data_IF_959310333000
#
_entry.id   IF_959310333000
#
_cell.length_a   1.000
_cell.length_b   1.000
_cell.length_c   1.000
_cell.angle_alpha   90.00
_cell.angle_beta   90.00
_cell.angle_gamma   90.00
#
_symmetry.space_group_name_H-M   'P 1'
#
loop_
_entity.id
_entity.type
_entity.pdbx_description
1 polymer ?
#
# COMPACT_ATOMS: atom_id res chain seq x y z
N UNK A 1 17.03 -2.05 -11.30
CA UNK A 1 17.16 -2.81 -12.49
C UNK A 1 18.33 -3.58 -12.30
N UNK A 2 20.10 -3.74 -11.19
CA UNK A 2 20.63 -4.24 -11.24
C UNK A 2 20.61 -5.69 -10.95
N UNK A 3 19.52 -6.04 -10.18
CA UNK A 3 18.84 -6.97 -9.77
C UNK A 3 18.24 -8.13 -10.65
N UNK A 4 17.61 -7.54 -11.81
CA UNK A 4 17.14 -7.73 -12.42
C UNK A 4 17.88 -8.16 -13.66
N UNK A 5 19.01 -7.49 -14.25
CA UNK A 5 20.09 -7.57 -14.93
C UNK A 5 21.01 -9.00 -14.86
N UNK A 6 21.37 -8.77 -13.24
CA UNK A 6 21.89 -10.14 -12.88
C UNK A 6 21.30 -11.81 -12.76
N UNK A 7 19.92 -11.01 -12.49
CA UNK A 7 19.06 -12.68 -12.77
C UNK A 7 18.65 -13.20 -14.07
N UNK A 8 18.44 -11.93 -15.04
CA UNK A 8 18.24 -12.42 -16.45
C UNK A 8 19.39 -11.36 -17.54
N UNK A 9 20.39 -11.96 -17.41
CA UNK A 9 21.46 -11.79 -18.47
C UNK A 9 21.04 -11.22 -19.60
N UNK A 10 20.28 -11.80 -20.31
CA UNK A 10 19.54 -11.38 -21.45
C UNK A 10 18.83 -10.42 -21.76
N UNK A 11 18.38 -9.71 -20.67
CA UNK A 11 17.72 -8.44 -20.54
C UNK A 11 18.52 -7.05 -19.96
N UNK A 12 20.13 -7.55 -20.13
CA UNK A 12 21.19 -6.42 -19.97
C UNK A 12 20.96 -5.31 -20.81
N UNK A 13 20.48 -4.51 -20.81
CA UNK A 13 20.78 -3.21 -21.29
C UNK A 13 19.72 -3.10 -22.79
N UNK A 14 18.49 -3.92 -22.41
CA UNK A 14 17.10 -3.15 -22.82
C UNK A 14 16.31 -2.34 -21.99
N UNK A 15 15.56 -1.81 -22.67
CA UNK A 15 14.59 -0.57 -22.05
C UNK A 15 13.52 -0.87 -21.34
N UNK A 16 13.18 -0.46 -20.46
CA UNK A 16 11.43 -0.30 -19.75
C UNK A 16 11.07 0.51 -20.33
N UNK A 17 9.25 -0.07 -20.16
CA UNK A 17 8.42 0.83 -20.50
C UNK A 17 8.41 1.96 -20.34
N UNK A 18 9.43 2.63 -19.22
CA UNK A 18 9.59 3.78 -18.69
C UNK A 18 10.65 4.47 -19.58
N UNK A 19 11.43 4.05 -20.53
CA UNK A 19 12.73 4.17 -20.97
C UNK A 19 13.85 4.01 -20.19
N UNK A 20 14.28 3.11 -18.44
CA UNK A 20 15.12 3.22 -18.26
C UNK A 20 15.97 2.11 -18.48
N UNK A 21 17.57 1.65 -18.57
CA UNK A 21 17.69 0.77 -19.45
C UNK A 21 18.27 0.11 -18.04
N UNK A 22 17.87 -1.56 -18.50
CA UNK A 22 18.05 -2.44 -17.53
C UNK A 22 19.51 -3.02 -17.24
N UNK A 23 19.82 -3.11 -15.98
CA UNK A 23 21.24 -3.02 -15.41
C UNK A 23 21.88 -1.49 -15.04
N UNK A 24 21.82 -0.68 -15.77
CA UNK A 24 21.76 0.97 -15.57
C UNK A 24 21.94 1.59 -14.45
N UNK A 25 22.43 1.84 -13.28
CA UNK A 25 22.30 2.83 -12.58
C UNK A 25 22.38 4.54 -12.77
N UNK A 26 20.99 4.89 -13.30
CA UNK A 26 20.49 6.59 -13.29
C UNK A 26 20.70 7.46 -11.81
N UNK A 27 20.87 8.66 -11.78
CA UNK A 27 20.43 9.51 -10.89
C UNK A 27 19.36 9.80 -10.95
N UNK A 28 18.78 10.19 -12.32
CA UNK A 28 17.44 10.50 -12.45
C UNK A 28 16.50 9.11 -11.99
N UNK A 29 16.28 7.61 -12.58
CA UNK A 29 15.39 7.03 -12.48
C UNK A 29 16.03 6.56 -10.84
N UNK A 30 16.42 6.81 -9.85
CA UNK A 30 16.86 6.98 -8.22
C UNK A 30 15.92 7.42 -8.06
N UNK A 31 15.95 8.78 -8.14
CA UNK A 31 15.23 10.16 -7.67
C UNK A 31 13.81 9.45 -7.81
N UNK A 32 13.48 9.25 -8.91
CA UNK A 32 12.14 9.04 -9.53
C UNK A 32 11.40 7.84 -8.77
N UNK A 33 12.21 6.57 -8.44
CA UNK A 33 12.19 5.58 -7.59
C UNK A 33 11.66 6.25 -5.95
N UNK A 34 12.52 6.84 -5.67
CA UNK A 34 12.24 7.44 -4.38
C UNK A 34 11.25 8.47 -4.00
N UNK A 35 10.89 8.85 -5.53
CA UNK A 35 9.82 10.01 -5.13
C UNK A 35 8.18 9.30 -5.46
N UNK A 36 8.55 8.94 -6.70
CA UNK A 36 6.88 8.23 -7.18
C UNK A 36 6.78 6.55 -6.34
N UNK A 37 7.69 5.74 -6.36
CA UNK A 37 7.72 4.77 -5.15
C UNK A 37 7.74 4.85 -4.10
N UNK A 38 8.49 5.72 -3.75
CA UNK A 38 8.98 5.67 -2.15
C UNK A 38 8.11 6.69 -1.24
N UNK A 39 8.10 8.25 -2.05
CA UNK A 39 6.83 8.99 -1.15
C UNK A 39 5.56 8.84 -2.00
N UNK A 40 4.95 8.85 -2.87
CA UNK A 40 3.87 8.77 -3.22
C UNK A 40 2.85 7.10 -2.76
N UNK A 41 3.97 5.91 -3.07
CA UNK A 41 3.76 4.93 -2.62
C UNK A 41 3.26 4.37 -1.07
N UNK A 42 4.23 5.37 -0.12
CA UNK A 42 4.24 5.37 1.40
C UNK A 42 3.49 6.50 1.55
N UNK A 43 2.84 7.12 0.75
CA UNK A 43 1.49 7.96 1.74
C UNK A 43 -0.29 7.25 1.25
N UNK A 44 0.15 6.79 -0.10
CA UNK A 44 -0.72 5.93 -0.10
C UNK A 44 -0.70 5.02 0.62
N UNK A 45 0.06 4.18 0.95
CA UNK A 45 0.02 2.82 2.12
C UNK A 45 -0.28 3.46 3.54
N UNK A 46 -0.08 4.39 3.74
CA UNK A 46 -0.33 5.73 5.18
C UNK A 46 -2.05 5.71 5.27
N UNK A 47 -2.60 6.15 4.02
CA UNK A 47 -3.82 6.49 3.81
C UNK A 47 -4.56 5.54 4.00
N UNK A 48 -4.23 4.33 3.43
CA UNK A 48 -4.75 2.65 3.48
C UNK A 48 -4.09 2.25 5.26
N UNK A 49 -3.69 2.71 5.25
CA UNK A 49 -2.87 2.19 6.68
C UNK A 49 -4.46 3.07 8.16
N UNK A 50 -4.22 4.23 7.79
CA UNK A 50 -5.03 4.94 8.42
C UNK A 50 -6.16 4.36 8.79
N UNK A 51 -6.94 3.98 7.50
CA UNK A 51 -7.99 3.22 7.43
C UNK A 51 -7.87 1.65 8.13
N UNK A 52 -7.22 1.13 7.69
CA UNK A 52 -7.64 -0.45 8.24
C UNK A 52 -6.71 -0.67 9.85
N UNK A 53 -5.69 0.28 10.17
CA UNK A 53 -5.08 -0.16 11.43
C UNK A 53 -6.39 -0.27 12.49
N UNK A 54 -7.25 0.78 12.83
CA UNK A 54 -8.29 0.19 14.11
C UNK A 54 -8.68 -1.20 14.25
N UNK A 55 -8.80 -2.02 12.96
CA UNK A 55 -9.67 -3.07 12.58
C UNK A 55 -8.30 -4.39 12.69
N UNK A 56 -7.28 -4.17 12.42
CA UNK A 56 -6.51 -5.26 12.56
C UNK A 56 -5.71 -5.67 13.93
N UNK A 57 -6.23 -6.83 14.72
CA UNK A 57 -5.58 -7.44 15.69
C UNK A 57 -4.24 -7.20 16.18
N UNK A 58 -3.98 -7.71 17.46
CA UNK A 58 -2.68 -7.13 18.10
C UNK A 58 -1.92 -5.86 18.42
N UNK A 59 -0.49 -5.97 18.86
CA UNK A 59 0.74 -4.84 19.00
C UNK A 59 1.56 -5.40 18.09
N UNK A 60 2.29 -4.49 18.73
CA UNK A 60 4.05 -4.77 18.22
C UNK A 60 4.37 -5.34 16.42
N UNK A 61 5.40 -6.54 16.88
CA UNK A 61 5.84 -7.33 16.14
C UNK A 61 5.00 -8.13 15.38
N UNK A 62 3.68 -8.71 15.70
CA UNK A 62 2.72 -10.14 15.86
C UNK A 62 1.45 -9.11 14.73
N UNK A 63 1.43 -8.02 15.38
CA UNK A 63 0.43 -6.44 14.39
C UNK A 63 1.11 -6.70 12.67
N UNK A 64 2.65 -6.55 13.05
CA UNK A 64 3.52 -5.97 11.88
C UNK A 64 3.32 -7.31 10.88
N UNK A 65 3.84 -8.47 11.55
CA UNK A 65 3.75 -10.19 10.67
C UNK A 65 2.55 -10.16 10.40
N UNK A 66 1.44 -9.87 10.61
CA UNK A 66 0.04 -9.48 10.37
C UNK A 66 -0.43 -8.58 9.12
N UNK A 67 0.03 -7.32 9.26
CA UNK A 67 -0.07 -6.25 7.89
C UNK A 67 1.07 -6.43 6.79
N UNK A 68 1.98 -7.40 6.73
CA UNK A 68 2.78 -7.73 5.53
C UNK A 68 1.95 -8.37 4.29
N UNK A 69 1.34 -9.62 4.97
CA UNK A 69 0.25 -10.12 3.88
C UNK A 69 -0.76 -9.62 3.36
N UNK A 70 -1.17 -8.83 4.31
CA UNK A 70 -2.51 -7.85 4.05
C UNK A 70 -1.91 -7.10 3.58
N UNK A 71 -1.30 -6.33 3.43
CA UNK A 71 -0.21 -5.24 2.24
C UNK A 71 -0.52 -5.75 1.09
N UNK A 72 0.35 -7.00 0.96
CA UNK A 72 0.59 -7.75 -0.38
C UNK A 72 -0.96 -7.92 -1.02
N UNK A 73 -1.98 -8.48 -0.37
CA UNK A 73 -2.82 -8.73 -0.60
C UNK A 73 -3.68 -7.21 -1.59
N UNK A 74 -3.71 -6.22 -0.78
CA UNK A 74 -4.50 -5.27 -1.20
C UNK A 74 -3.71 -4.60 -2.16
N UNK A 75 -2.78 -4.48 -1.87
CA UNK A 75 -1.65 -3.34 -2.72
C UNK A 75 -0.68 -4.38 -3.54
N UNK A 76 -0.33 -5.48 -3.42
CA UNK A 76 0.72 -6.45 -4.66
C UNK A 76 0.32 -5.73 -6.03
N UNK A 77 -0.98 -5.59 -6.64
CA UNK A 77 -1.08 -5.01 -7.69
C UNK A 77 -0.67 -3.82 -8.14
N UNK A 78 -0.12 -2.81 -7.00
CA UNK A 78 0.86 -1.71 -7.37
C UNK A 78 1.99 -2.14 -8.47
N UNK A 79 2.46 -3.16 -8.23
CA UNK A 79 3.98 -3.40 -8.63
C UNK A 79 3.85 -4.62 -9.60
N UNK A 80 3.10 -5.57 -9.67
CA UNK A 80 2.96 -6.47 -10.20
C UNK A 80 1.33 -6.93 -10.98
N UNK A 81 1.72 -6.51 -12.04
CA UNK A 81 0.66 -6.52 -13.13
C UNK A 81 0.83 -7.05 -14.74
N UNK A 82 -0.22 -7.57 -14.88
CA UNK A 82 0.15 -8.57 -16.06
C UNK A 82 0.18 -8.09 -17.47
N UNK A 83 -0.43 -6.85 -17.12
CA UNK A 83 -0.67 -6.39 -18.62
C UNK A 83 1.00 -4.90 -18.37
N UNK A 84 2.00 -5.38 -17.42
CA UNK A 84 3.35 -4.25 -17.80
C UNK A 84 3.92 -5.33 -19.11
N UNK A 85 4.42 -4.23 -19.96
CA UNK A 85 5.58 -5.11 -20.63
C UNK A 85 7.12 -5.40 -20.05
N UNK A 86 7.15 -5.00 -19.53
CA UNK A 86 8.32 -4.93 -18.87
C UNK A 86 8.13 -6.47 -18.18
N UNK A 87 7.50 -7.42 -17.76
CA UNK A 87 7.50 -8.72 -17.66
C UNK A 87 7.99 -9.56 -18.75
N UNK A 88 7.35 -9.08 -19.77
CA UNK A 88 7.74 -10.18 -20.98
C UNK A 88 9.09 -10.10 -21.31
N UNK A 89 9.57 -8.62 -21.01
CA UNK A 89 11.03 -8.58 -21.30
C UNK A 89 11.82 -9.58 -19.89
N UNK A 90 11.41 -9.40 -19.25
CA UNK A 90 11.98 -10.24 -17.86
C UNK A 90 11.50 -11.80 -17.87
N UNK A 91 10.78 -12.26 -18.98
CA UNK A 91 10.64 -13.59 -19.11
C UNK A 91 9.99 -14.15 -17.39
N UNK A 92 8.82 -13.31 -16.91
CA UNK A 92 8.19 -13.82 -15.81
C UNK A 92 8.78 -14.35 -14.66
N UNK A 93 10.15 -13.52 -15.04
CA UNK A 93 11.07 -14.41 -13.86
C UNK A 93 10.54 -14.44 -12.45
N UNK A 94 10.42 -15.67 -11.35
CA UNK A 94 9.59 -15.61 -10.56
C UNK A 94 10.62 -15.12 -9.41
N UNK A 95 11.71 -15.00 -9.45
CA UNK A 95 12.07 -14.38 -8.47
C UNK A 95 12.65 -12.77 -8.15
N UNK A 96 12.37 -12.23 -9.27
CA UNK A 96 11.77 -10.91 -9.55
C UNK A 96 10.57 -10.55 -8.86
N UNK A 97 9.59 -11.58 -9.81
CA UNK A 97 8.42 -11.64 -8.90
C UNK A 97 8.28 -11.41 -7.30
N UNK A 98 8.99 -12.28 -6.72
CA UNK A 98 8.96 -12.50 -5.04
C UNK A 98 10.08 -11.35 -4.79
N UNK A 99 10.33 -11.08 -5.22
CA UNK A 99 11.20 -9.45 -4.61
C UNK A 99 10.05 -8.23 -4.87
N UNK A 100 9.79 -7.99 -5.96
CA UNK A 100 8.89 -7.12 -5.65
C UNK A 100 7.04 -7.33 -4.61
N UNK A 101 6.93 -8.56 -4.43
CA UNK A 101 5.73 -8.73 -3.73
C UNK A 101 6.61 -8.72 -2.12
N UNK A 102 7.82 -9.24 -1.84
CA UNK A 102 8.46 -8.88 -0.57
C UNK A 102 8.70 -7.82 -0.51
N UNK A 103 8.94 -6.46 -1.50
CA UNK A 103 8.62 -5.47 -1.22
C UNK A 103 7.72 -4.81 -0.48
N UNK A 104 6.23 -5.25 -1.40
CA UNK A 104 5.09 -4.82 -0.34
C UNK A 104 4.55 -5.35 0.83
N UNK A 105 5.00 -6.62 0.71
CA UNK A 105 5.20 -6.93 2.28
C UNK A 105 6.01 -6.29 3.53
N UNK A 106 7.10 -5.79 3.17
CA UNK A 106 8.06 -5.02 3.75
C UNK A 106 7.38 -3.33 4.16
N UNK A 107 6.64 -2.90 2.96
CA UNK A 107 6.27 -1.50 3.23
C UNK A 107 4.89 -1.92 4.37
N UNK A 108 4.74 -2.89 4.15
CA UNK A 108 3.30 -3.02 5.13
C UNK A 108 3.71 -3.41 6.53
N UNK A 109 4.70 -4.22 6.56
CA UNK A 109 5.85 -4.44 7.81
C UNK A 109 5.63 -2.78 8.40
N UNK A 110 6.98 -2.49 7.72
CA UNK A 110 7.50 -0.99 7.99
C UNK A 110 6.27 0.08 8.83
N UNK A 111 5.15 -0.13 7.81
CA UNK A 111 4.03 0.92 8.54
C UNK A 111 3.30 0.49 9.47
N UNK A 112 2.68 -0.49 9.39
CA UNK A 112 2.60 -1.19 11.09
C UNK A 112 3.81 -0.73 12.10
N UNK A 113 4.78 -1.24 12.42
CA UNK A 113 6.58 -1.06 12.98
C UNK A 113 6.03 0.71 13.65
N UNK A 114 6.32 1.60 12.29
CA UNK A 114 6.71 2.69 12.42
C UNK A 114 4.98 3.60 13.03
N UNK A 115 3.79 3.39 12.70
CA UNK A 115 2.62 3.55 13.77
C UNK A 115 2.79 3.20 14.93
N UNK A 116 3.04 1.79 15.46
CA UNK A 116 3.19 1.17 16.98
C UNK A 116 4.41 2.10 17.75
N UNK A 117 5.49 2.96 16.64
CA UNK A 117 6.97 2.78 17.46
C UNK A 117 6.21 5.33 17.45
N UNK A 118 5.37 5.56 16.87
CA UNK A 118 4.92 6.75 17.00
C UNK A 118 4.18 7.01 18.10
N UNK A 119 2.97 6.59 18.22
CA UNK A 119 2.18 5.59 19.15
C UNK A 119 2.78 5.74 20.44
N UNK A 120 3.59 5.38 21.04
CA UNK A 120 4.47 5.09 22.09
C UNK A 120 5.29 6.31 22.26
N UNK A 121 5.76 7.01 21.21
CA UNK A 121 7.00 8.19 21.41
C UNK A 121 6.39 9.94 21.67
N UNK A 122 5.00 9.78 20.62
CA UNK A 122 4.36 10.75 20.33
C UNK A 122 3.69 11.61 21.33
N UNK A 123 3.44 12.65 21.74
CA UNK A 123 2.65 13.02 22.90
C UNK A 123 1.32 13.35 22.05
N UNK A 124 0.00 12.90 22.82
CA UNK A 124 -1.23 12.96 22.22
C UNK A 124 -1.20 14.40 21.77
N UNK A 125 -2.23 14.82 20.77
CA UNK A 125 -2.25 16.31 20.44
C UNK A 125 -3.03 17.02 21.35
N UNK A 126 -3.63 16.80 22.45
CA UNK A 126 -4.36 17.76 23.54
C UNK A 126 -3.51 18.59 24.76
N UNK A 127 -2.98 18.72 24.72
CA UNK A 127 -1.86 19.24 25.53
C UNK A 127 -1.47 20.19 25.48
N UNK A 128 -2.42 21.44 24.34
CA UNK A 128 -1.79 22.70 23.99
C UNK A 128 -0.81 23.19 23.78
N UNK A 129 -0.22 21.76 22.77
CA UNK A 129 0.91 22.56 22.67
C UNK A 129 0.91 22.64 20.72
N UNK A 130 0.71 24.10 20.32
CA UNK A 130 0.31 24.41 18.92
C UNK A 130 1.57 23.59 18.05
N UNK A 131 2.66 23.71 18.17
CA UNK A 131 3.29 23.37 17.03
C UNK A 131 3.27 21.66 16.24
N UNK A 132 2.79 21.38 17.98
CA UNK A 132 2.68 19.44 17.40
C UNK A 132 1.32 19.13 16.83
N UNK A 133 0.11 20.61 17.32
CA UNK A 133 -1.18 20.42 16.39
C UNK A 133 -0.89 20.57 14.54
N UNK A 134 -0.41 21.45 14.62
CA UNK A 134 0.31 21.77 13.41
C UNK A 134 0.73 21.02 12.78
N UNK A 135 1.81 20.47 13.38
CA UNK A 135 2.61 19.01 12.88
C UNK A 135 1.84 18.06 11.95
N UNK A 136 0.75 17.93 13.01
CA UNK A 136 -0.30 17.02 12.76
C UNK A 136 -1.42 16.97 11.73
N UNK A 137 -1.37 18.19 11.83
CA UNK A 137 -2.64 18.67 10.95
C UNK A 137 -1.56 18.77 9.40
N UNK A 138 -1.01 19.30 9.13
CA UNK A 138 0.06 19.28 7.91
C UNK A 138 0.33 18.00 7.24
N UNK A 139 0.57 16.34 8.00
CA UNK A 139 0.05 15.37 7.77
C UNK A 139 -1.20 15.38 7.17
N UNK A 140 -1.82 15.68 8.27
CA UNK A 140 -3.17 14.77 8.27
C UNK A 140 -3.41 15.94 6.58
N UNK A 141 -3.25 17.12 6.27
CA UNK A 141 -3.60 17.73 4.81
C UNK A 141 -2.61 16.92 3.91
N UNK A 142 -1.37 16.23 4.00
CA UNK A 142 -0.71 16.21 3.22
C UNK A 142 -1.95 14.63 2.72
N UNK A 143 -1.68 13.74 3.49
CA UNK A 143 -2.79 12.14 3.40
C UNK A 143 -4.19 13.37 2.67
N UNK A 144 -4.95 14.34 2.92
CA UNK A 144 -5.93 14.32 2.33
C UNK A 144 -5.96 14.85 0.91
N UNK A 145 -4.80 15.65 0.76
CA UNK A 145 -4.44 16.19 -0.47
C UNK A 145 -4.15 14.89 -1.63
N UNK A 146 -3.26 13.69 -1.00
CA UNK A 146 -3.08 12.35 -1.86
C UNK A 146 -4.69 11.56 -1.94
N UNK A 147 -5.42 11.88 -1.28
CA UNK A 147 -6.73 11.00 -1.08
C UNK A 147 -7.26 10.66 -2.76
N UNK A 148 -7.02 11.72 -3.30
CA UNK A 148 -8.21 11.59 -4.72
C UNK A 148 -7.23 10.98 -5.41
N UNK A 149 -5.90 11.16 -5.54
CA UNK A 149 -5.04 9.64 -6.06
C UNK A 149 -5.20 8.02 -5.93
N UNK A 150 -5.05 8.16 -4.49
CA UNK A 150 -5.15 7.21 -3.74
C UNK A 150 -6.65 6.27 -4.00
N UNK A 151 -7.95 7.17 -4.40
CA UNK A 151 -9.18 6.56 -4.81
C UNK A 151 -8.75 6.35 -5.79
N UNK A 152 -8.59 7.04 -6.93
CA UNK A 152 -8.12 7.11 -8.80
C UNK A 152 -7.46 6.03 -8.88
N UNK A 153 -6.21 5.50 -7.92
CA UNK A 153 -5.57 3.74 -8.11
C UNK A 153 -6.89 2.97 -8.11
N UNK A 154 -7.84 3.05 -7.53
CA UNK A 154 -8.47 1.60 -7.09
C UNK A 154 -10.03 1.99 -8.58
N UNK A 155 -10.06 3.30 -8.85
CA UNK A 155 -10.95 3.33 -9.76
C UNK A 155 -11.17 3.44 -11.18
N UNK A 156 -9.86 4.01 -11.37
CA UNK A 156 -9.37 4.96 -12.85
C UNK A 156 -8.48 4.03 -13.51
N UNK A 157 -8.69 3.73 -14.75
CA UNK A 157 -7.84 2.93 -15.67
C UNK A 157 -6.43 4.23 -15.77
N UNK A 158 -6.90 5.56 -15.80
CA UNK A 158 -5.85 6.61 -16.39
C UNK A 158 -4.74 7.14 -14.67
N UNK A 159 -5.97 6.64 -13.66
CA UNK A 159 -4.75 7.04 -12.37
C UNK A 159 -3.90 5.37 -11.85
N UNK A 160 -4.71 4.62 -12.07
CA UNK A 160 -3.63 3.47 -12.67
C UNK A 160 -2.60 3.18 -13.04
N UNK A 161 -2.67 3.83 -14.05
CA UNK A 161 -2.03 3.41 -15.56
C UNK A 161 -2.19 2.23 -16.16
N UNK A 162 -3.59 1.45 -16.17
CA UNK A 162 -3.59 -0.08 -15.51
C UNK A 162 -4.39 -0.24 -16.58
N UNK A 163 -5.01 -1.46 -17.04
CA UNK A 163 -6.18 -1.78 -18.32
C UNK A 163 -7.58 -2.00 -17.40
N UNK A 164 -7.30 -3.10 -16.06
CA UNK A 164 -8.29 -2.95 -15.06
C UNK A 164 -7.97 -2.49 -13.42
N UNK A 165 -8.17 -1.76 -13.09
CA UNK A 165 -8.28 -1.08 -11.82
C UNK A 165 -9.12 -1.86 -10.73
N UNK A 166 -8.32 -2.37 -9.69
CA UNK A 166 -9.03 -3.51 -8.37
C UNK A 166 -9.97 -2.65 -7.70
N UNK A 167 -11.13 -2.34 -8.21
CA UNK A 167 -12.69 -1.88 -8.03
C UNK A 167 -12.88 -2.51 -6.69
N UNK A 168 -12.79 -3.36 -6.45
CA UNK A 168 -13.22 -4.69 -5.91
C UNK A 168 -12.46 -4.23 -4.10
N UNK A 169 -11.00 -4.09 -4.47
CA UNK A 169 -10.74 -3.63 -3.25
C UNK A 169 -10.80 -2.49 -3.01
N UNK A 170 -11.22 -1.31 -3.93
CA UNK A 170 -11.72 -0.03 -3.52
C UNK A 170 -12.93 0.01 -2.46
N UNK A 171 -13.83 -0.90 -3.44
CA UNK A 171 -15.22 -0.61 -2.61
C UNK A 171 -14.93 -1.39 -1.42
N UNK A 172 -14.41 -1.98 -0.85
CA UNK A 172 -14.23 -3.04 0.16
C UNK A 172 -13.16 -2.03 1.32
N UNK A 173 -12.15 -1.46 0.89
CA UNK A 173 -12.09 0.24 1.53
C UNK A 173 -12.68 1.33 1.78
N UNK A 174 -13.50 1.48 0.75
CA UNK A 174 -14.83 2.42 1.07
C UNK A 174 -15.40 2.15 2.25
N UNK A 175 -15.98 0.89 2.61
CA UNK A 175 -16.99 0.36 3.06
C UNK A 175 -16.23 0.38 4.82
N UNK A 176 -14.97 -0.27 4.89
CA UNK A 176 -13.89 0.29 6.18
C UNK A 176 -13.66 1.60 6.42
N UNK A 177 -13.38 2.29 5.53
CA UNK A 177 -12.87 4.16 5.47
C UNK A 177 -14.45 4.79 6.33
N UNK A 178 -15.57 4.20 5.84
CA UNK A 178 -17.11 4.74 6.66
C UNK A 178 -16.93 4.14 7.96
N UNK A 179 -16.98 2.77 8.13
CA UNK A 179 -16.42 2.51 9.36
C UNK A 179 -15.28 3.24 10.43
N UNK A 180 -14.15 3.24 9.72
CA UNK A 180 -13.12 4.27 10.45
C UNK A 180 -13.70 5.29 11.01
N UNK A 181 -14.47 6.23 10.24
CA UNK A 181 -15.07 7.70 10.40
C UNK A 181 -16.05 7.68 11.16
N UNK A 182 -16.69 6.48 11.25
CA UNK A 182 -18.08 6.41 11.85
C UNK A 182 -17.15 6.19 13.60
N UNK A 183 -16.31 5.06 13.38
CA UNK A 183 -15.58 4.69 14.81
C UNK A 183 -15.27 6.17 15.21
N UNK A 184 -14.39 7.46 14.32
CA UNK A 184 -13.78 8.31 14.77
C UNK A 184 -15.01 9.12 15.37
N UNK A 185 -16.00 9.47 14.84
CA UNK A 185 -17.46 10.14 15.38
C UNK A 185 -17.75 9.70 16.53
N UNK A 186 -18.00 8.42 16.73
CA UNK A 186 -18.60 8.07 17.95
C UNK A 186 -17.35 8.77 18.81
N UNK A 187 -16.01 7.98 19.01
CA UNK A 187 -15.23 8.60 19.68
C UNK A 187 -14.98 9.78 20.22
N UNK A 188 -14.97 10.70 19.22
CA UNK A 188 -15.29 12.40 19.36
C UNK A 188 -16.63 12.59 20.24
N UNK A 189 -17.93 11.86 19.92
CA UNK A 189 -18.55 12.18 20.73
C UNK A 189 -19.02 11.73 21.96
N UNK A 190 -18.54 10.69 22.14
CA UNK A 190 -19.03 10.09 23.74
C UNK A 190 -17.15 9.63 24.60
N UNK A 191 -16.53 10.59 23.57
CA UNK A 191 -14.94 10.07 24.51
C UNK A 191 -14.94 9.05 24.75
N UNK A 192 -15.27 7.89 24.53
CA UNK A 192 -14.58 6.47 24.55
C UNK A 192 -13.39 6.40 23.87
N UNK A 193 -12.74 5.34 24.76
CA UNK A 193 -10.94 5.06 24.29
C UNK A 193 -11.37 3.83 23.11
N UNK A 194 -12.50 3.09 23.11
CA UNK A 194 -12.69 1.77 22.44
C UNK A 194 -14.18 1.28 21.86
N UNK A 195 -13.86 1.05 20.46
CA UNK A 195 -14.73 0.71 19.77
C UNK A 195 -15.61 -0.22 20.37
N UNK A 196 -17.11 0.14 20.07
CA UNK A 196 -18.37 -1.28 20.48
C UNK A 196 -18.15 -2.36 19.58
N UNK A 197 -18.47 -4.02 19.88
CA UNK A 197 -18.12 -4.96 19.82
C UNK A 197 -18.64 -5.28 17.92
N UNK A 198 -19.75 -4.73 17.78
CA UNK A 198 -20.23 -4.47 16.48
C UNK A 198 -19.65 -3.99 15.48
N UNK A 199 -19.03 -2.60 15.84
CA UNK A 199 -17.92 -2.14 15.13
C UNK A 199 -16.68 -2.48 14.86
N UNK A 200 -15.83 -3.49 15.76
CA UNK A 200 -14.80 -4.46 15.68
C UNK A 200 -15.29 -5.53 14.93
N UNK A 201 -16.19 -6.02 14.76
CA UNK A 201 -16.72 -7.39 13.97
C UNK A 201 -17.21 -6.55 12.47
N UNK A 202 -17.28 -5.41 12.08
CA UNK A 202 -17.95 -4.83 11.13
C UNK A 202 -16.44 -4.81 10.59
N UNK A 203 -15.73 -3.68 11.20
CA UNK A 203 -14.39 -3.41 10.52
C UNK A 203 -13.15 -4.23 9.93
N UNK A 204 -13.35 -5.33 11.45
CA UNK A 204 -12.93 -6.96 10.72
C UNK A 204 -13.03 -7.60 9.28
N UNK A 205 -14.41 -7.55 9.04
CA UNK A 205 -14.96 -8.46 8.24
C UNK A 205 -14.67 -7.59 7.10
N UNK A 206 -15.02 -5.73 6.94
CA UNK A 206 -14.72 -5.18 6.26
C UNK A 206 -13.01 -5.20 5.41
N UNK A 207 -11.68 -5.70 6.68
CA UNK A 207 -10.16 -5.95 6.35
C UNK A 207 -10.47 -7.05 5.84
N UNK A 208 -11.47 -8.24 5.67
CA UNK A 208 -10.91 -9.24 5.42
C UNK A 208 -11.67 -9.73 4.20
N UNK A 209 -12.37 -8.59 4.05
CA UNK A 209 -13.30 -8.58 2.53
C UNK A 209 -12.06 -7.95 1.45
N UNK A 210 -11.69 -6.83 2.06
CA UNK A 210 -10.79 -6.20 1.37
C UNK A 210 -9.26 -6.82 1.33
N UNK A 211 -8.93 -7.54 1.83
CA UNK A 211 -7.92 -8.72 1.32
C UNK A 211 -8.30 -10.02 0.43
N UNK A 212 -9.41 -10.51 0.60
CA UNK A 212 -10.06 -11.23 -0.16
C UNK A 212 -10.24 -10.85 -1.79
N UNK A 213 -10.83 -9.47 -1.85
CA UNK A 213 -11.23 -9.23 -2.64
C UNK A 213 -9.51 -8.93 -3.96
N UNK A 214 -8.39 -8.55 -2.85
CA UNK A 214 -7.09 -8.21 -3.05
C UNK A 214 -6.50 -9.57 -3.95
N UNK A 215 -6.51 -10.82 -3.13
CA UNK A 215 -5.74 -11.43 -3.50
C UNK A 215 -6.76 -12.22 -4.95
N UNK A 216 -8.11 -12.42 -4.94
CA UNK A 216 -8.94 -12.60 -6.47
C UNK A 216 -8.50 -11.96 -7.35
N UNK A 217 -8.04 -10.45 -7.15
CA UNK A 217 -7.54 -9.63 -8.13
C UNK A 217 -5.76 -9.95 -8.03
N UNK A 218 -4.97 -9.98 -7.58
CA UNK A 218 -3.34 -10.61 -7.62
C UNK A 218 -3.05 -11.56 -8.76
N UNK A 219 -4.26 -12.66 -8.30
CA UNK A 219 -3.34 -13.98 -8.57
C UNK A 219 -3.80 -14.69 -9.87
N UNK A 220 -4.85 -13.67 -10.78
CA UNK A 220 -4.60 -13.32 -11.94
C UNK A 220 -3.51 -12.78 -12.95
N UNK A 221 -3.20 -11.67 -12.47
CA UNK A 221 -2.08 -10.79 -12.72
C UNK A 221 -0.73 -11.79 -12.37
N UNK A 222 -0.11 -12.42 -11.64
CA UNK A 222 0.79 -13.54 -11.63
C UNK A 222 0.53 -14.48 -12.39
N UNK A 223 -0.94 -15.08 -12.69
CA UNK A 223 -0.39 -16.00 -13.38
C UNK A 223 -0.41 -15.50 -15.11
N UNK A 224 -0.70 -14.71 -15.31
CA UNK A 224 -0.53 -13.59 -16.73
C UNK A 224 0.77 -13.23 -16.93
N UNK A 225 1.50 -13.36 -15.73
CA UNK A 225 2.90 -12.86 -16.16
C UNK A 225 3.72 -14.32 -16.29
N UNK A 226 3.54 -15.39 -15.30
CA UNK A 226 4.03 -16.55 -15.39
C UNK A 226 4.03 -17.02 -16.34
N UNK A 227 2.98 -17.13 -17.38
CA UNK A 227 3.21 -17.37 -18.72
C UNK A 227 4.15 -17.24 -19.44
N UNK A 228 4.90 -15.97 -19.15
CA UNK A 228 5.85 -16.12 -19.83
C UNK A 228 7.40 -16.56 -19.80
N UNK A 229 7.33 -17.40 -18.50
CA UNK A 229 8.26 -18.16 -17.84
C UNK A 229 8.45 -19.37 -18.58
#
# INVERSE_FOLDING_TARGET
MTAAALLNPDAAGMRTDNGELIGAFTANGTLALVIFGGLFGGIAAGICWAILSPWVPGSGWRRAVLVGPLAMAIGGSFLVRGDNTDFAILEGDALILALLLGLVVLIGISVARLDDLFERRLPRPAQGRFGLTLAYGLVALAGLLFLPLTIGFFFSVAACDCSSPPIYVGWALVVVAAITVLWWAVRLATGRSDPGRGLVRAGRLGVAGAAIAGVFHLIPQLVQILRFA
#
